data_IF_884796376038
#
_entry.id   IF_884796376038
#
_cell.length_a   1.000
_cell.length_b   1.000
_cell.length_c   1.000
_cell.angle_alpha   90.00
_cell.angle_beta   90.00
_cell.angle_gamma   90.00
#
_symmetry.space_group_name_H-M   'P 1'
#
loop_
_entity.id
_entity.type
_entity.pdbx_description
1 polymer ?
#
# COMPACT_ATOMS: atom_id res chain seq x y z
N UNK A 1 3.33 -4.51 27.76
CA UNK A 1 3.82 -5.29 26.51
C UNK A 1 2.49 -4.89 25.49
N UNK A 2 1.87 -5.11 25.59
CA UNK A 2 0.44 -4.74 25.05
C UNK A 2 0.14 -3.46 24.66
N UNK A 3 0.21 -2.59 25.57
CA UNK A 3 -0.03 -1.04 25.55
C UNK A 3 1.01 -0.45 24.91
N UNK A 4 2.63 -1.02 24.55
CA UNK A 4 3.26 -0.59 23.89
C UNK A 4 3.15 -1.10 22.04
N UNK A 5 2.11 -1.98 22.18
CA UNK A 5 2.11 -2.74 20.79
C UNK A 5 0.84 -1.59 20.12
N UNK A 6 -0.19 -1.32 20.89
CA UNK A 6 -1.28 -0.24 20.40
C UNK A 6 -0.70 0.78 20.36
N UNK A 7 0.11 1.33 20.82
CA UNK A 7 0.69 3.15 21.15
C UNK A 7 1.71 2.80 19.52
N UNK A 8 2.11 1.49 19.04
CA UNK A 8 2.49 2.02 17.47
C UNK A 8 1.47 1.74 16.55
N UNK A 9 0.20 1.21 16.49
CA UNK A 9 -0.50 1.32 15.38
C UNK A 9 -1.34 2.84 15.48
N UNK A 10 -1.36 3.21 16.37
CA UNK A 10 -1.70 5.01 16.78
C UNK A 10 -0.30 5.99 16.02
N UNK A 11 0.29 5.55 16.26
CA UNK A 11 1.82 6.47 16.04
C UNK A 11 1.55 6.21 14.23
N UNK A 12 1.80 4.71 13.94
CA UNK A 12 1.64 4.47 12.23
C UNK A 12 0.35 5.13 11.64
N UNK A 13 -0.78 5.82 12.23
CA UNK A 13 -2.14 5.98 11.88
C UNK A 13 -1.52 7.70 11.36
N UNK A 14 -1.22 8.27 12.48
CA UNK A 14 -0.91 9.46 12.32
C UNK A 14 0.44 9.53 11.60
N UNK A 15 1.08 8.99 11.29
CA UNK A 15 2.12 9.38 10.08
C UNK A 15 1.21 9.22 8.43
N UNK A 16 0.31 7.71 8.45
CA UNK A 16 -0.42 7.50 7.31
C UNK A 16 -2.07 7.30 7.96
N UNK A 17 -2.88 7.73 7.60
CA UNK A 17 -4.01 7.46 7.99
C UNK A 17 -4.63 6.45 7.63
N UNK A 18 -4.01 6.17 6.34
CA UNK A 18 -5.04 4.82 5.77
C UNK A 18 -4.60 3.67 6.44
N UNK A 19 -3.63 3.50 7.68
CA UNK A 19 -3.31 2.52 8.34
C UNK A 19 -4.27 2.25 9.80
N UNK A 20 -4.94 2.88 9.90
CA UNK A 20 -6.12 2.80 11.14
C UNK A 20 -7.31 1.50 9.90
N UNK A 21 -7.24 1.52 8.97
CA UNK A 21 -8.17 0.46 8.46
C UNK A 21 -7.78 -0.73 8.35
N UNK A 22 -6.21 -0.86 8.58
CA UNK A 22 -4.98 -2.29 8.92
C UNK A 22 -5.87 -2.28 10.60
N UNK A 23 -6.80 -1.79 11.15
CA UNK A 23 -6.55 -2.17 12.68
C UNK A 23 -7.71 -3.56 12.30
N UNK A 24 -8.74 -3.15 11.44
CA UNK A 24 -9.94 -4.31 11.40
C UNK A 24 -9.50 -5.48 11.68
N UNK A 25 -7.82 -6.06 10.94
CA UNK A 25 -7.49 -7.24 11.35
C UNK A 25 -7.18 -7.64 12.71
N UNK A 26 -6.46 -6.68 14.05
CA UNK A 26 -6.60 -6.74 14.97
C UNK A 26 -8.01 -7.29 16.04
N UNK A 27 -8.91 -6.39 15.39
CA UNK A 27 -10.29 -6.62 15.69
C UNK A 27 -10.96 -7.60 15.58
N UNK A 28 -10.75 -8.31 14.61
CA UNK A 28 -10.95 -9.31 14.08
C UNK A 28 -10.79 -11.08 14.76
N UNK A 29 -9.34 -10.57 14.99
CA UNK A 29 -8.05 -11.55 15.21
C UNK A 29 -8.79 -11.74 17.08
N UNK A 30 -9.04 -10.72 17.72
CA UNK A 30 -9.27 -10.48 19.09
C UNK A 30 -11.02 -11.28 19.39
N UNK A 31 -11.92 -10.90 18.42
CA UNK A 31 -13.32 -11.75 18.92
C UNK A 31 -13.30 -12.77 18.65
N UNK A 32 -12.14 -13.27 17.51
CA UNK A 32 -11.80 -14.93 16.97
C UNK A 32 -11.10 -15.72 18.31
N UNK A 33 -10.11 -14.95 19.02
CA UNK A 33 -8.90 -15.41 19.81
C UNK A 33 -9.99 -16.20 20.58
N UNK A 34 -9.54 -17.98 20.98
CA UNK A 34 -10.16 -18.71 22.06
C UNK A 34 -10.06 -18.47 23.00
N UNK A 35 -8.89 -17.61 23.54
CA UNK A 35 -8.87 -17.28 24.83
C UNK A 35 -9.97 -16.04 25.35
N UNK A 36 -10.75 -16.12 26.30
CA UNK A 36 -12.22 -15.68 26.72
C UNK A 36 -11.70 -14.36 26.23
N UNK A 37 -13.01 -13.61 25.21
CA UNK A 37 -12.36 -12.48 25.20
C UNK A 37 -13.09 -11.48 26.46
N UNK A 38 -11.90 -10.24 26.40
CA UNK A 38 -12.46 -9.37 26.94
C UNK A 38 -12.55 -8.08 26.32
N UNK A 39 -14.05 -7.41 27.14
CA UNK A 39 -13.71 -6.09 26.32
C UNK A 39 -12.41 -5.10 26.88
N UNK A 40 -11.86 -5.32 27.91
CA UNK A 40 -10.91 -4.65 28.32
C UNK A 40 -9.55 -4.69 26.77
N UNK A 41 -9.45 -5.61 26.05
CA UNK A 41 -8.49 -5.36 25.34
C UNK A 41 -8.99 -4.54 24.40
N UNK A 42 -10.10 -4.61 23.71
CA UNK A 42 -10.85 -3.83 22.86
C UNK A 42 -10.74 -2.31 23.48
N UNK A 43 -11.12 -2.07 24.34
CA UNK A 43 -10.61 -0.77 24.66
C UNK A 43 -8.83 -0.37 24.65
N UNK A 44 -8.17 -1.39 25.20
CA UNK A 44 -6.52 -1.37 25.00
C UNK A 44 -6.20 -0.81 24.18
N UNK A 45 -6.55 -1.06 22.78
CA UNK A 45 -6.72 -1.63 21.29
C UNK A 45 -6.86 -0.05 20.61
N UNK A 46 -8.19 0.19 20.94
CA UNK A 46 -8.73 1.08 20.40
C UNK A 46 -8.94 2.96 21.07
N UNK A 47 -8.53 2.67 22.80
CA UNK A 47 -8.34 4.03 23.19
C UNK A 47 -7.14 4.67 22.31
N UNK A 48 -5.99 4.10 22.25
CA UNK A 48 -4.55 5.01 21.31
C UNK A 48 -4.84 5.48 20.25
N UNK A 49 -6.04 4.49 19.24
CA UNK A 49 -6.22 5.11 18.09
C UNK A 49 -7.56 6.20 17.98
N UNK A 50 -8.42 5.75 18.89
CA UNK A 50 -9.55 6.98 19.07
C UNK A 50 -8.87 8.49 19.64
N UNK A 51 -7.77 8.40 20.10
CA UNK A 51 -6.99 9.28 21.29
C UNK A 51 -6.39 10.09 20.05
N UNK A 52 -5.57 9.74 19.11
CA UNK A 52 -5.05 10.28 18.08
C UNK A 52 -5.87 10.55 16.88
N UNK A 53 -6.86 9.95 16.01
CA UNK A 53 -7.74 10.77 15.24
C UNK A 53 -8.73 11.95 15.93
N UNK A 54 -8.85 11.93 17.15
CA UNK A 54 -8.98 12.87 17.88
C UNK A 54 -8.30 14.03 18.09
N UNK A 55 -7.12 13.92 18.04
CA UNK A 55 -6.11 14.69 18.19
C UNK A 55 -5.11 15.30 16.75
N UNK A 56 -5.69 14.62 16.00
CA UNK A 56 -5.62 14.69 14.57
C UNK A 56 -6.86 15.96 13.91
N UNK A 57 -8.39 15.46 14.66
CA UNK A 57 -9.49 16.33 14.22
C UNK A 57 -9.37 17.37 14.92
N UNK A 58 -8.64 17.76 16.15
CA UNK A 58 -8.70 18.94 16.92
C UNK A 58 -7.16 19.63 16.23
N UNK A 59 -6.10 19.69 15.91
CA UNK A 59 -5.38 19.57 14.94
C UNK A 59 -5.76 20.78 13.78
N UNK A 60 -6.83 19.96 12.69
CA UNK A 60 -7.59 20.10 11.37
C UNK A 60 -8.26 21.27 12.05
N UNK A 61 -9.06 21.14 13.01
CA UNK A 61 -9.89 22.38 13.43
C UNK A 61 -9.33 23.50 13.64
N UNK A 62 -8.11 23.77 14.78
CA UNK A 62 -7.16 25.13 15.04
C UNK A 62 -6.63 25.34 13.70
N UNK A 63 -6.34 24.89 12.49
CA UNK A 63 -5.79 25.20 11.63
C UNK A 63 -6.96 25.45 9.91
N UNK A 64 -7.61 24.85 10.31
CA UNK A 64 -8.91 24.59 9.23
C UNK A 64 -9.94 25.19 9.34
N UNK A 65 -10.76 25.34 10.80
CA UNK A 65 -11.76 25.68 11.11
C UNK A 65 -12.73 24.42 11.09
N UNK A 66 -12.42 23.53 10.53
CA UNK A 66 -12.98 21.72 10.78
C UNK A 66 -12.61 20.81 10.75
N UNK A 67 -12.85 19.95 11.96
CA UNK A 67 -12.20 18.71 12.19
C UNK A 67 -11.62 17.86 11.07
N UNK A 68 -12.50 17.20 9.88
CA UNK A 68 -12.71 16.62 8.70
C UNK A 68 -11.91 17.11 7.73
N UNK A 69 -11.55 18.74 7.85
CA UNK A 69 -10.56 18.98 6.63
C UNK A 69 -9.44 18.92 6.73
N UNK A 70 -8.55 17.58 6.30
CA UNK A 70 -7.46 17.14 6.23
C UNK A 70 -6.56 18.30 5.37
N UNK A 71 -7.08 19.20 4.79
CA UNK A 71 -6.13 20.04 4.51
C UNK A 71 -5.31 20.09 2.76
N UNK A 72 -5.96 18.24 2.66
CA UNK A 72 -5.51 17.99 0.82
C UNK A 72 -6.31 19.06 -0.21
N UNK A 73 -7.64 19.52 -0.17
CA UNK A 73 -8.10 20.67 -0.97
C UNK A 73 -7.25 21.72 -1.19
N UNK A 74 -6.53 22.26 -0.44
CA UNK A 74 -5.45 23.12 -0.18
C UNK A 74 -4.20 23.30 -0.89
N UNK A 75 -3.87 21.80 -1.79
CA UNK A 75 -2.72 21.54 -1.97
C UNK A 75 -2.85 21.88 -3.47
N UNK A 76 -1.78 22.96 -3.65
CA UNK A 76 -1.58 23.60 -5.22
C UNK A 76 -0.68 23.28 -6.07
N UNK A 77 -0.04 22.06 -5.74
CA UNK A 77 1.21 21.27 -6.16
C UNK A 77 0.78 20.43 -7.26
N UNK A 78 -0.73 20.02 -6.89
CA UNK A 78 -1.20 19.09 -7.96
C UNK A 78 -0.77 18.98 -9.72
N UNK A 79 -0.13 18.17 -10.30
CA UNK A 79 -0.05 18.49 -12.08
C UNK A 79 -1.41 18.29 -12.06
N UNK A 80 -1.90 18.33 -13.39
CA UNK A 80 -2.85 18.85 -13.53
C UNK A 80 -3.83 18.45 -14.34
N UNK A 81 -2.91 17.06 -14.33
CA UNK A 81 -4.01 15.60 -14.32
C UNK A 81 -4.56 14.83 -13.10
N UNK A 82 -4.23 15.36 -11.80
CA UNK A 82 -4.65 15.27 -10.17
C UNK A 82 -5.85 16.44 -9.97
N UNK A 83 -5.79 17.01 -10.90
CA UNK A 83 -7.21 18.44 -10.64
C UNK A 83 -8.17 18.15 -10.85
N UNK A 84 -8.06 17.00 -12.44
CA UNK A 84 -9.50 16.22 -13.01
C UNK A 84 -9.47 14.79 -12.11
N UNK A 85 -9.32 14.29 -11.35
CA UNK A 85 -9.47 13.05 -10.52
C UNK A 85 -9.72 13.67 -9.70
N UNK A 86 -9.58 14.57 -8.73
CA UNK A 86 -9.78 15.54 -7.69
C UNK A 86 -11.37 16.04 -8.13
N UNK A 87 -11.79 16.85 -9.00
CA UNK A 87 -13.30 16.67 -9.38
C UNK A 87 -14.27 15.91 -9.05
N UNK A 88 -13.79 14.80 -9.75
CA UNK A 88 -14.45 13.77 -9.61
C UNK A 88 -14.67 13.41 -8.16
N UNK A 89 -14.38 13.81 -7.43
CA UNK A 89 -13.70 13.45 -5.74
C UNK A 89 -12.61 12.98 -4.83
N UNK A 90 -12.38 13.39 -4.15
CA UNK A 90 -11.08 13.37 -3.75
C UNK A 90 -10.52 11.94 -3.12
N UNK A 91 -12.09 11.30 -2.74
CA UNK A 91 -12.05 9.78 -2.35
C UNK A 91 -13.61 9.20 -3.06
N UNK A 92 -13.38 8.86 -4.04
CA UNK A 92 -14.62 8.12 -4.90
C UNK A 92 -14.44 6.83 -5.39
N UNK A 93 -15.60 6.17 -5.63
CA UNK A 93 -15.08 4.71 -6.28
C UNK A 93 -14.89 4.43 -7.84
N UNK A 94 -14.90 6.18 -8.77
CA UNK A 94 -14.80 6.50 -9.61
C UNK A 94 -12.90 5.82 -9.69
N UNK A 95 -12.69 6.27 -9.23
CA UNK A 95 -11.17 5.96 -9.02
C UNK A 95 -10.41 4.38 -9.20
N UNK A 96 -11.40 3.72 -8.36
CA UNK A 96 -11.24 1.75 -8.22
C UNK A 96 -10.58 1.53 -9.21
N UNK A 97 -11.09 2.02 -10.59
CA UNK A 97 -10.63 1.00 -11.86
C UNK A 97 -9.24 1.21 -12.17
N UNK A 98 -8.51 2.74 -12.13
CA UNK A 98 -7.10 3.03 -12.21
C UNK A 98 -6.50 2.70 -11.36
N UNK A 99 -6.65 2.60 -10.24
CA UNK A 99 -6.17 2.46 -9.20
C UNK A 99 -5.92 1.02 -8.94
N UNK A 100 -6.47 -0.33 -9.36
CA UNK A 100 -6.56 -1.38 -9.31
C UNK A 100 -5.81 -1.90 -10.39
N UNK A 101 -5.65 -0.86 -11.84
CA UNK A 101 -4.67 -1.08 -12.99
C UNK A 101 -3.27 -0.49 -12.39
N UNK A 102 -2.95 0.35 -11.61
CA UNK A 102 -1.81 0.61 -11.23
C UNK A 102 -1.04 0.26 -9.94
N UNK A 103 -1.98 -0.56 -9.09
CA UNK A 103 -1.56 -2.12 -8.22
C UNK A 103 -1.39 -3.18 -8.91
N UNK A 104 -2.46 -3.65 -9.62
CA UNK A 104 -1.55 -5.01 -10.15
C UNK A 104 -1.43 -5.32 -11.76
N UNK A 105 -1.22 -4.02 -12.70
CA UNK A 105 -1.11 -4.34 -14.17
C UNK A 105 -0.09 -4.00 -14.62
N UNK A 106 0.04 -2.55 -14.61
CA UNK A 106 0.99 -1.25 -14.99
C UNK A 106 2.09 -1.76 -15.03
N UNK A 107 3.04 -2.31 -16.17
CA UNK A 107 4.50 -2.58 -16.30
C UNK A 107 5.36 -1.52 -16.11
N UNK A 108 6.41 -2.05 -16.63
CA UNK A 108 7.57 -0.92 -16.92
C UNK A 108 7.44 -0.05 -18.17
N UNK A 109 8.10 0.53 -18.76
CA UNK A 109 7.59 1.11 -19.90
C UNK A 109 8.89 1.13 -20.45
N UNK A 110 8.78 0.70 -21.96
CA UNK A 110 9.94 0.73 -23.16
C UNK A 110 10.74 1.98 -22.97
N UNK A 111 12.12 2.04 -23.23
CA UNK A 111 12.56 3.31 -23.52
C UNK A 111 13.09 2.95 -25.15
N UNK A 112 12.40 4.05 -26.01
CA UNK A 112 12.34 3.89 -27.15
C UNK A 112 13.56 4.82 -28.12
N UNK A 113 13.61 4.55 -29.23
CA UNK A 113 15.24 5.44 -29.48
C UNK A 113 14.55 6.67 -29.83
N UNK A 114 13.30 6.78 -30.24
CA UNK A 114 11.90 7.74 -30.58
C UNK A 114 10.43 7.69 -30.37
N UNK A 115 9.77 8.68 -30.36
CA UNK A 115 7.95 8.60 -29.93
C UNK A 115 7.74 7.37 -30.93
N UNK A 116 7.88 7.56 -32.40
CA UNK A 116 7.59 7.10 -33.66
C UNK A 116 7.86 5.95 -34.12
N UNK A 117 8.91 5.24 -33.36
CA UNK A 117 9.69 4.48 -33.12
C UNK A 117 9.89 3.65 -32.55
N UNK A 118 9.58 1.75 -32.66
CA UNK A 118 9.58 0.84 -31.60
C UNK A 118 10.79 0.46 -31.28
N UNK A 119 11.83 0.92 -32.28
CA UNK A 119 13.33 0.23 -31.57
C UNK A 119 13.49 0.20 -30.28
N UNK A 120 14.12 -0.33 -29.63
CA UNK A 120 14.82 -0.55 -28.15
C UNK A 120 16.36 0.34 -28.04
N UNK A 121 16.23 0.54 -27.33
CA UNK A 121 17.48 1.73 -26.68
C UNK A 121 18.00 1.28 -25.46
N UNK A 122 19.08 0.41 -25.10
CA UNK A 122 19.50 0.42 -23.71
C UNK A 122 18.96 1.31 -22.49
N UNK A 123 18.69 1.09 -21.58
CA UNK A 123 18.30 -0.27 -20.87
C UNK A 123 17.11 -0.49 -21.59
N UNK A 124 16.07 -0.46 -22.46
CA UNK A 124 15.34 -1.09 -23.05
C UNK A 124 14.01 -1.08 -22.45
N UNK A 125 14.06 -1.15 -21.03
CA UNK A 125 12.89 -0.51 -20.15
C UNK A 125 13.35 0.18 -19.21
N UNK A 126 12.23 0.99 -18.63
CA UNK A 126 12.94 1.88 -17.68
C UNK A 126 11.66 1.68 -16.51
N UNK A 127 11.91 2.43 -15.22
CA UNK A 127 10.46 2.24 -14.56
C UNK A 127 9.43 3.43 -14.60
N UNK A 128 8.07 3.39 -14.85
CA UNK A 128 6.93 4.29 -14.57
C UNK A 128 7.24 5.40 -13.85
N UNK A 129 6.99 6.51 -14.20
CA UNK A 129 7.03 7.67 -13.28
C UNK A 129 5.66 7.78 -12.35
N UNK A 130 4.47 6.82 -12.66
CA UNK A 130 3.32 6.73 -12.36
C UNK A 130 3.15 5.48 -11.69
N UNK A 131 4.67 4.95 -11.37
CA UNK A 131 4.14 3.56 -10.53
C UNK A 131 4.09 2.52 -11.31
N UNK A 132 4.53 0.99 -10.35
CA UNK A 132 4.37 -0.24 -11.24
C UNK A 132 3.50 -1.10 -10.39
N UNK A 133 2.62 -2.08 -11.17
CA UNK A 133 2.10 -3.17 -10.06
C UNK A 133 3.00 -3.91 -9.19
N UNK A 134 2.12 -4.63 -8.69
CA UNK A 134 3.14 -5.20 -6.81
C UNK A 134 3.37 -6.82 -7.91
N UNK A 135 3.15 -6.94 -8.62
CA UNK A 135 3.46 -8.49 -9.29
C UNK A 135 4.92 -8.16 -9.80
N UNK A 136 5.18 -7.09 -10.75
CA UNK A 136 6.17 -6.50 -11.15
C UNK A 136 7.34 -6.16 -10.56
N UNK A 137 6.89 -5.57 -9.40
CA UNK A 137 8.03 -5.02 -8.31
C UNK A 137 7.85 -6.27 -7.74
N UNK A 138 7.11 -7.50 -7.67
CA UNK A 138 7.38 -8.27 -6.37
C UNK A 138 6.92 -9.22 -6.80
N UNK A 139 7.41 -10.17 -8.10
CA UNK A 139 7.05 -11.40 -8.31
C UNK A 139 6.89 -12.50 -7.60
N UNK A 140 7.58 -12.53 -6.38
CA UNK A 140 7.57 -13.35 -5.50
C UNK A 140 5.96 -13.14 -4.72
N UNK A 141 5.30 -12.38 -4.83
CA UNK A 141 3.92 -11.95 -4.35
C UNK A 141 2.61 -13.40 -5.31
N UNK A 142 3.17 -13.87 -6.23
CA UNK A 142 2.78 -14.55 -7.06
C UNK A 142 2.47 -15.79 -6.00
N UNK A 143 3.56 -16.41 -5.04
CA UNK A 143 3.27 -17.42 -4.15
C UNK A 143 1.98 -17.29 -3.24
N UNK A 144 1.72 -16.01 -3.10
CA UNK A 144 0.14 -15.63 -2.18
C UNK A 144 -0.78 -16.41 -2.64
N UNK A 145 -0.66 -16.96 -3.87
CA UNK A 145 -2.01 -17.96 -4.73
C UNK A 145 -2.21 -19.34 -4.16
N UNK A 146 -0.97 -19.54 -3.14
CA UNK A 146 -0.90 -20.88 -2.64
C UNK A 146 -1.32 -21.02 -1.06
N UNK A 147 -1.68 -19.76 -0.44
CA UNK A 147 -2.46 -19.90 0.83
C UNK A 147 -3.49 -20.66 0.50
N UNK A 148 -3.46 -21.28 1.89
CA UNK A 148 -4.69 -22.10 2.51
C UNK A 148 -5.20 -21.07 3.09
N UNK A 149 -6.80 -20.56 1.96
CA UNK A 149 -7.89 -20.10 2.38
C UNK A 149 -9.00 -20.94 3.15
N UNK A 150 -8.56 -21.54 3.88
CA UNK A 150 -9.20 -22.76 4.62
C UNK A 150 -8.97 -22.02 6.17
N UNK A 151 -7.43 -22.09 6.01
CA UNK A 151 -6.96 -21.04 7.68
C UNK A 151 -7.69 -19.93 7.97
N UNK A 152 -8.42 -19.57 8.90
CA UNK A 152 -9.34 -18.61 9.30
C UNK A 152 -7.92 -17.39 9.40
N UNK A 153 -6.75 -17.72 10.09
CA UNK A 153 -5.67 -16.35 9.89
C UNK A 153 -5.17 -16.01 8.83
N UNK A 154 -5.38 -16.77 7.90
CA UNK A 154 -5.28 -16.21 6.31
C UNK A 154 -6.46 -15.45 5.80
N UNK A 155 -7.40 -15.96 6.08
CA UNK A 155 -8.72 -14.87 6.47
C UNK A 155 -8.81 -13.98 6.94
N UNK A 156 -8.31 -14.11 7.87
CA UNK A 156 -8.50 -12.64 8.59
C UNK A 156 -7.31 -11.28 8.56
N UNK A 157 -6.26 -11.67 8.01
CA UNK A 157 -5.01 -11.60 7.28
C UNK A 157 -5.57 -11.01 6.20
N UNK A 158 -6.16 -11.56 4.89
CA UNK A 158 -6.27 -11.33 3.80
C UNK A 158 -7.62 -10.00 3.59
N UNK A 159 -8.68 -10.24 4.94
CA UNK A 159 -9.60 -9.34 5.30
C UNK A 159 -8.92 -7.88 5.41
N UNK A 160 -8.00 -7.76 6.44
CA UNK A 160 -7.04 -6.91 6.91
C UNK A 160 -6.43 -6.07 5.50
N UNK A 161 -5.70 -6.75 4.69
CA UNK A 161 -4.89 -6.47 3.84
C UNK A 161 -6.34 -5.63 2.69
N UNK A 162 -7.33 -6.35 2.21
CA UNK A 162 -8.45 -5.77 1.01
C UNK A 162 -9.11 -4.33 2.17
N UNK A 163 -9.32 -4.64 2.92
CA UNK A 163 -9.76 -2.94 3.98
C UNK A 163 -8.38 -2.13 4.21
N UNK A 164 -7.23 -2.34 4.28
CA UNK A 164 -6.17 -1.69 4.30
C UNK A 164 -6.05 -0.79 3.05
N UNK A 165 -6.54 -1.41 2.14
CA UNK A 165 -6.23 -1.03 0.59
C UNK A 165 -7.23 0.74 0.19
N UNK A 166 -8.46 -0.09 0.52
CA UNK A 166 -10.06 0.75 0.36
C UNK A 166 -9.30 1.84 -0.04
N UNK A 167 -8.60 2.95 1.66
CA UNK A 167 -8.54 4.56 1.06
C UNK A 167 -7.65 4.47 -0.27
N UNK A 168 -6.31 4.16 -0.38
CA UNK A 168 -5.61 3.93 -1.74
C UNK A 168 -6.67 3.74 -2.67
N UNK A 169 -7.09 2.81 -3.18
CA UNK A 169 -8.22 2.59 -4.39
C UNK A 169 -9.35 3.42 -4.62
N UNK A 170 -9.62 3.87 -3.16
CA UNK A 170 -10.97 5.31 -3.13
C UNK A 170 -10.12 6.93 -3.67
N UNK A 171 -8.64 7.15 -3.41
CA UNK A 171 -8.16 7.81 -3.54
C UNK A 171 -7.99 8.66 -4.89
N UNK A 172 -8.09 10.02 -5.40
CA UNK A 172 -7.71 10.42 -6.69
C UNK A 172 -6.58 10.36 -7.07
N UNK A 173 -5.49 10.21 -6.16
CA UNK A 173 -4.60 10.42 -6.74
C UNK A 173 -3.49 8.86 -6.74
N UNK A 174 -3.27 8.44 -7.55
CA UNK A 174 -2.26 7.45 -7.96
C UNK A 174 -0.91 7.31 -7.51
N UNK A 175 -0.37 8.52 -7.56
CA UNK A 175 0.89 9.40 -7.53
C UNK A 175 1.70 9.29 -8.39
N UNK A 176 2.60 10.18 -8.17
CA UNK A 176 3.77 10.76 -9.60
C UNK A 176 5.10 10.81 -9.05
N UNK A 177 5.95 10.60 -9.92
CA UNK A 177 7.64 10.40 -9.10
C UNK A 177 7.80 9.06 -8.13
N UNK A 178 7.16 8.03 -8.12
CA UNK A 178 7.46 6.83 -7.55
C UNK A 178 7.76 5.45 -7.78
N UNK A 179 8.25 4.46 -7.37
CA UNK A 179 8.91 3.30 -7.81
C UNK A 179 7.80 2.55 -6.71
N UNK A 180 7.46 1.59 -7.92
CA UNK A 180 5.49 0.63 -7.90
C UNK A 180 4.71 1.71 -7.15
N UNK A 181 3.63 0.69 -6.57
CA UNK A 181 2.73 1.65 -6.14
C UNK A 181 2.88 1.99 -4.67
N UNK A 182 2.98 3.25 -4.24
CA UNK A 182 3.33 3.22 -2.97
C UNK A 182 2.61 3.14 -2.11
N UNK A 183 1.08 2.98 -2.39
CA UNK A 183 0.21 3.01 -1.36
C UNK A 183 0.15 1.23 -1.20
N UNK A 184 0.09 0.33 -1.48
CA UNK A 184 0.50 -0.84 -1.36
C UNK A 184 1.26 -1.58 -0.24
N UNK A 185 2.42 -0.55 0.41
CA UNK A 185 3.10 -0.91 1.58
C UNK A 185 2.57 -0.61 2.72
N UNK A 186 0.94 -0.13 2.79
CA UNK A 186 -0.09 -0.27 3.80
C UNK A 186 -0.12 -1.43 4.25
N UNK A 187 -0.14 -2.26 2.65
CA UNK A 187 -0.74 -4.08 2.93
C UNK A 187 0.30 -4.71 3.23
N UNK A 188 1.38 -4.33 2.70
CA UNK A 188 2.17 -5.40 2.66
C UNK A 188 2.78 -6.21 4.15
N UNK A 189 3.08 -5.50 5.08
CA UNK A 189 2.93 -6.55 6.32
C UNK A 189 1.51 -7.96 6.54
N UNK A 190 0.41 -7.42 6.26
CA UNK A 190 -0.51 -8.46 5.95
C UNK A 190 0.17 -9.66 4.66
N UNK A 191 0.16 -9.22 3.54
CA UNK A 191 0.70 -9.95 2.53
C UNK A 191 2.59 -10.92 2.81
N UNK A 192 3.13 -10.23 3.49
CA UNK A 192 4.49 -10.68 3.99
C UNK A 192 3.96 -11.88 5.07
N UNK A 193 3.23 -11.31 5.77
CA UNK A 193 3.06 -12.56 6.48
C UNK A 193 1.65 -13.94 6.36
N UNK A 194 1.09 -14.05 5.34
CA UNK A 194 0.71 -14.71 4.44
C UNK A 194 1.96 -15.37 3.41
N UNK A 195 2.21 -14.52 3.26
CA UNK A 195 3.99 -15.35 2.09
C UNK A 195 4.77 -16.20 3.11
N UNK A 196 4.93 -15.76 4.02
CA UNK A 196 5.37 -16.26 5.35
C UNK A 196 5.01 -18.04 5.58
N UNK A 197 3.34 -17.53 5.87
CA UNK A 197 2.97 -19.13 5.88
C UNK A 197 3.15 -19.80 4.63
N UNK A 198 2.86 -19.47 3.49
CA UNK A 198 3.20 -20.44 2.23
C UNK A 198 4.68 -21.22 2.56
N UNK A 199 5.40 -20.15 3.15
CA UNK A 199 6.93 -21.07 3.03
C UNK A 199 7.40 -22.13 3.48
N UNK A 200 6.28 -21.37 5.11
CA UNK A 200 7.05 -22.46 6.09
C UNK A 200 6.06 -23.87 6.27
N UNK A 201 5.12 -23.81 5.17
CA UNK A 201 4.22 -25.48 4.57
C UNK A 201 5.02 -25.79 3.80
N UNK A 202 5.11 -25.18 2.82
CA UNK A 202 5.66 -25.59 1.28
C UNK A 202 7.40 -25.57 0.86
N UNK A 203 8.01 -25.16 1.96
CA UNK A 203 9.49 -24.79 1.93
C UNK A 203 9.59 -23.92 0.92
N UNK A 204 10.39 -23.26 1.23
CA UNK A 204 11.36 -21.94 -0.14
C UNK A 204 12.08 -23.11 -0.94
N UNK A 205 10.79 -23.26 -2.03
CA UNK A 205 11.39 -24.46 -3.23
C UNK A 205 12.91 -23.39 -4.16
N UNK A 206 13.93 -24.02 -4.23
CA UNK A 206 14.86 -23.28 -5.78
C UNK A 206 13.93 -22.53 -6.67
N UNK A 207 12.95 -22.65 -7.36
CA UNK A 207 12.23 -21.53 -7.53
C UNK A 207 11.47 -20.49 -7.02
N UNK A 208 11.23 -20.61 -5.99
CA UNK A 208 11.05 -19.17 -4.84
C UNK A 208 12.00 -18.69 -4.72
N UNK A 209 13.47 -19.29 -4.55
CA UNK A 209 14.72 -18.70 -4.19
C UNK A 209 15.20 -17.50 -5.87
N UNK A 210 14.78 -18.43 -6.45
CA UNK A 210 14.82 -17.97 -8.28
C UNK A 210 14.46 -16.57 -8.43
N UNK A 211 12.99 -16.52 -7.79
CA UNK A 211 12.37 -15.69 -8.17
C UNK A 211 12.31 -14.18 -7.46
N UNK A 212 12.84 -14.66 -6.13
CA UNK A 212 13.27 -13.61 -5.00
C UNK A 212 14.53 -12.96 -6.13
N UNK A 213 15.36 -13.67 -6.34
CA UNK A 213 16.80 -13.36 -6.92
C UNK A 213 16.77 -12.48 -7.81
N UNK A 214 15.35 -13.49 -8.73
CA UNK A 214 15.22 -12.31 -9.70
C UNK A 214 14.49 -10.81 -9.71
N UNK A 215 13.77 -10.94 -8.33
CA UNK A 215 13.07 -9.93 -8.51
C UNK A 215 13.97 -8.44 -7.65
N UNK A 216 15.39 -9.48 -6.61
CA UNK A 216 16.16 -8.07 -6.31
C UNK A 216 16.44 -7.66 -7.60
N UNK A 217 16.99 -8.34 -8.26
CA UNK A 217 17.99 -7.77 -9.68
C UNK A 217 17.18 -7.22 -10.42
N UNK A 218 16.11 -7.64 -10.77
CA UNK A 218 15.13 -6.52 -11.69
C UNK A 218 14.99 -5.28 -10.79
N UNK A 219 14.91 -5.39 -9.92
CA UNK A 219 14.31 -4.04 -8.93
C UNK A 219 15.53 -3.19 -8.81
N UNK A 220 16.46 -3.83 -8.88
CA UNK A 220 18.54 -3.19 -8.65
C UNK A 220 18.54 -2.54 -10.42
N UNK A 221 17.75 -3.72 -11.19
CA UNK A 221 18.14 -2.87 -12.44
C UNK A 221 17.40 -1.10 -12.93
N UNK A 222 15.97 -1.55 -12.57
CA UNK A 222 14.96 -0.58 -12.66
C UNK A 222 15.51 0.80 -11.89
N UNK A 223 15.58 0.87 -10.93
CA UNK A 223 16.42 1.69 -9.77
C UNK A 223 17.25 2.64 -11.04
N UNK A 224 18.37 1.80 -11.47
CA UNK A 224 18.99 2.31 -12.47
C UNK A 224 18.95 3.52 -13.60
N UNK A 225 17.46 2.96 -14.08
CA UNK A 225 16.35 3.58 -14.74
C UNK A 225 15.77 5.46 -14.61
N UNK A 226 15.83 5.47 -13.06
CA UNK A 226 15.31 6.27 -12.51
C UNK A 226 15.72 7.48 -12.14
N UNK A 227 17.40 7.25 -12.22
CA UNK A 227 18.65 8.16 -11.73
C UNK A 227 18.58 9.59 -12.73
N UNK A 228 18.29 8.57 -14.26
CA UNK A 228 18.28 9.83 -15.49
C UNK A 228 17.60 10.39 -15.56
N UNK A 229 16.21 10.66 -14.72
CA UNK A 229 15.52 11.82 -14.74
C UNK A 229 14.91 12.77 -13.49
N UNK A 230 15.44 12.10 -12.34
CA UNK A 230 16.14 13.48 -12.21
C UNK A 230 16.80 14.32 -12.03
N UNK A 231 16.90 15.79 -12.14
CA UNK A 231 17.42 17.08 -12.61
C UNK A 231 18.15 17.00 -10.96
N UNK A 232 19.34 16.74 -10.61
CA UNK A 232 20.06 17.00 -9.71
C UNK A 232 21.21 17.93 -10.63
N UNK A 233 20.81 18.80 -11.38
CA UNK A 233 21.40 19.79 -11.85
C UNK A 233 20.39 21.00 -11.76
#
# INVERSE_FOLDING_TARGET
MLVLFWGVISRAGLTRQSLYFGTVFFVIELILSKDKFKYSHLVLLLQPIILSIAGSGFYNFLRFGNFFDNGYAYNTTFPDGVKEAVRQGMFSLVHIPGNLYFLLLKGPEAVRVSEVSFVLKYPFLKASEWGMGIFFTSPFFFYLFRSNLRDHRILVLLIGAIIGIIPALTYAGVGVWQYGYRYALDIYPFLFIILASVFVKDKVTTLAKTVIIYSLLFNLYMLGSIWNIYPFS
#
